data_IF_925176998315
#
_entry.id   IF_925176998315
#
_cell.length_a   1.000
_cell.length_b   1.000
_cell.length_c   1.000
_cell.angle_alpha   90.00
_cell.angle_beta   90.00
_cell.angle_gamma   90.00
#
_symmetry.space_group_name_H-M   'P 1'
#
loop_
_entity.id
_entity.type
_entity.pdbx_description
1 polymer ?
#
# COMPACT_ATOMS: atom_id res chain seq x y z
N UNK A 1 -37.18 11.12 1.12
CA UNK A 1 -35.90 11.93 1.24
C UNK A 1 -34.90 11.69 1.36
N UNK A 2 -34.70 10.68 2.07
CA UNK A 2 -32.81 9.78 2.73
C UNK A 2 -32.15 9.47 1.20
N UNK A 3 -33.09 8.77 -0.33
CA UNK A 3 -31.94 7.89 -0.77
C UNK A 3 -31.79 8.88 -2.00
N UNK A 4 -31.72 10.49 -1.53
CA UNK A 4 -31.04 11.42 -2.67
C UNK A 4 -29.60 12.10 -2.42
N UNK A 5 -29.23 12.25 -0.66
CA UNK A 5 -28.66 12.79 -0.17
C UNK A 5 -27.19 11.86 -0.54
N UNK A 6 -27.07 10.59 -0.65
CA UNK A 6 -26.29 9.50 -0.31
C UNK A 6 -25.68 9.00 -1.70
N UNK A 7 -26.89 9.29 -3.46
CA UNK A 7 -25.97 9.65 -4.28
C UNK A 7 -24.83 10.66 -5.05
N UNK A 8 -24.93 12.27 -3.84
CA UNK A 8 -24.20 13.31 -4.32
C UNK A 8 -22.85 12.97 -3.35
N UNK A 9 -22.30 12.20 -2.74
CA UNK A 9 -21.16 11.56 -2.61
C UNK A 9 -20.40 10.77 -2.94
N UNK A 10 -20.75 9.84 -4.13
CA UNK A 10 -20.02 8.93 -4.27
C UNK A 10 -18.59 9.41 -5.28
N UNK A 11 -17.47 8.83 -5.41
CA UNK A 11 -16.06 9.28 -5.98
C UNK A 11 -16.29 9.12 -7.40
N UNK A 12 -16.46 10.47 -8.37
CA UNK A 12 -15.98 10.27 -9.72
C UNK A 12 -15.12 8.95 -10.11
N UNK A 13 -15.01 8.46 -11.54
CA UNK A 13 -14.25 7.91 -12.40
C UNK A 13 -12.32 8.55 -11.78
N UNK A 14 -12.69 9.89 -12.26
CA UNK A 14 -11.61 10.76 -11.77
C UNK A 14 -11.02 10.54 -10.57
N UNK A 15 -11.97 10.97 -9.50
CA UNK A 15 -11.96 10.84 -8.64
C UNK A 15 -11.38 9.56 -7.52
N UNK A 16 -11.81 8.68 -8.12
CA UNK A 16 -10.95 7.26 -7.82
C UNK A 16 -9.55 6.94 -8.26
N UNK A 17 -9.43 7.55 -9.48
CA UNK A 17 -7.88 7.48 -9.93
C UNK A 17 -7.20 8.35 -9.14
N UNK A 18 -7.73 9.51 -8.90
CA UNK A 18 -6.79 10.35 -8.23
C UNK A 18 -6.78 9.88 -6.65
N UNK A 19 -7.41 9.33 -6.11
CA UNK A 19 -7.30 8.64 -4.97
C UNK A 19 -6.29 7.64 -4.76
N UNK A 20 -6.65 6.52 -5.57
CA UNK A 20 -5.66 5.05 -6.24
C UNK A 20 -3.74 6.04 -6.44
N UNK A 21 -3.74 6.71 -7.68
CA UNK A 21 -2.89 7.10 -7.85
C UNK A 21 -1.80 7.78 -6.85
N UNK A 22 -2.85 8.94 -5.88
CA UNK A 22 -2.83 9.53 -4.83
C UNK A 22 -1.93 8.99 -3.58
N UNK A 23 -2.18 7.72 -3.50
CA UNK A 23 -1.97 6.63 -1.97
C UNK A 23 -0.02 6.16 -2.75
N UNK A 24 -0.46 5.87 -4.02
CA UNK A 24 0.25 4.98 -4.58
C UNK A 24 1.54 5.82 -4.80
N UNK A 25 1.48 7.15 -4.88
CA UNK A 25 2.81 8.05 -5.09
C UNK A 25 3.07 8.33 -3.34
N UNK A 26 2.05 8.50 -2.68
CA UNK A 26 2.50 9.09 -1.33
C UNK A 26 3.35 7.87 -0.80
N UNK A 27 3.41 6.83 -0.88
CA UNK A 27 3.66 5.69 0.20
C UNK A 27 4.74 4.93 -0.77
N UNK A 28 5.17 4.79 -1.87
CA UNK A 28 6.08 4.01 -2.69
C UNK A 28 7.14 4.87 -3.46
N UNK A 29 6.72 5.51 -3.96
CA UNK A 29 8.03 6.32 -5.08
C UNK A 29 8.97 6.89 -4.19
N UNK A 30 8.84 7.70 -3.34
CA UNK A 30 9.79 8.45 -2.71
C UNK A 30 10.53 7.99 -1.64
N UNK A 31 10.61 7.11 -1.61
CA UNK A 31 11.01 5.85 -0.31
C UNK A 31 11.72 4.09 -0.99
N UNK A 32 11.27 4.20 -2.11
CA UNK A 32 11.83 2.60 -2.77
C UNK A 32 12.58 2.93 -3.43
N UNK A 33 12.75 4.22 -4.30
CA UNK A 33 13.45 4.56 -5.27
C UNK A 33 14.71 3.66 -4.84
N UNK A 34 15.69 4.43 -3.72
CA UNK A 34 16.66 4.23 -3.50
C UNK A 34 17.18 2.69 -3.05
N UNK A 35 16.10 2.17 -2.43
CA UNK A 35 15.90 0.59 -1.67
C UNK A 35 16.09 -0.25 -2.98
N UNK A 36 15.19 -0.01 -3.67
CA UNK A 36 15.15 -1.04 -5.17
C UNK A 36 16.49 -1.10 -5.74
N UNK A 37 17.39 0.35 -6.19
CA UNK A 37 18.39 0.42 -6.75
C UNK A 37 19.78 0.03 -5.65
N UNK A 38 19.58 -0.11 -4.56
CA UNK A 38 20.39 -0.83 -3.68
C UNK A 38 20.46 -2.31 -3.69
N UNK A 39 19.05 -3.09 -4.78
CA UNK A 39 18.91 -4.56 -4.70
C UNK A 39 19.53 -4.67 -6.10
N UNK A 40 19.25 -4.38 -6.87
CA UNK A 40 19.42 -4.46 -8.51
C UNK A 40 20.26 -3.25 -9.40
N UNK A 41 21.03 -2.46 -8.71
CA UNK A 41 21.66 -1.33 -9.25
C UNK A 41 20.72 -0.41 -10.34
N UNK A 42 21.64 -0.33 -11.52
CA UNK A 42 20.95 0.58 -12.45
C UNK A 42 20.17 -0.03 -13.28
N UNK A 43 19.47 -1.01 -13.18
CA UNK A 43 18.23 -1.67 -13.91
C UNK A 43 16.94 -1.08 -12.79
N UNK A 44 17.58 -0.65 -11.99
CA UNK A 44 16.03 0.27 -11.36
C UNK A 44 14.74 0.36 -11.70
N UNK A 45 15.11 1.44 -12.72
CA UNK A 45 13.56 2.10 -13.68
C UNK A 45 12.98 0.18 -14.11
N UNK A 46 14.14 -0.35 -14.86
CA UNK A 46 13.29 -1.67 -15.24
C UNK A 46 12.76 -2.43 -14.81
N UNK A 47 13.12 -2.68 -12.84
CA UNK A 47 12.48 -3.45 -12.07
C UNK A 47 11.12 -2.68 -11.70
N UNK A 48 10.95 -1.59 -11.67
CA UNK A 48 9.47 -0.62 -11.92
C UNK A 48 8.39 -1.02 -13.06
N UNK A 49 8.95 -0.96 -14.04
CA UNK A 49 8.38 -1.44 -15.02
C UNK A 49 7.90 -3.55 -15.20
N UNK A 50 9.06 -4.03 -14.60
CA UNK A 50 8.91 -5.42 -13.88
C UNK A 50 7.87 -6.07 -13.02
N UNK A 51 7.72 -4.77 -12.23
CA UNK A 51 7.07 -4.88 -10.47
C UNK A 51 5.35 -4.48 -11.65
N UNK A 52 5.61 -3.38 -12.20
CA UNK A 52 4.65 -3.13 -12.73
C UNK A 52 3.77 -4.35 -13.59
N UNK A 53 4.06 -4.81 -14.06
CA UNK A 53 3.66 -6.00 -14.94
C UNK A 53 3.23 -6.78 -14.20
N UNK A 54 4.09 -7.95 -13.19
CA UNK A 54 3.27 -8.35 -12.16
C UNK A 54 2.00 -8.02 -11.38
N UNK A 55 2.22 -6.74 -11.35
CA UNK A 55 0.86 -6.10 -10.31
C UNK A 55 -0.45 -5.90 -11.38
N UNK A 56 -0.07 -6.16 -12.71
CA UNK A 56 -0.66 -6.30 -14.07
C UNK A 56 -1.65 -7.55 -13.61
N UNK A 57 -0.94 -8.52 -13.54
CA UNK A 57 -1.52 -10.01 -13.32
C UNK A 57 -2.40 -9.66 -12.22
N UNK A 58 -1.86 -9.42 -11.15
CA UNK A 58 -2.06 -9.84 -9.53
C UNK A 58 -3.65 -9.00 -9.80
N UNK A 59 -3.46 -7.93 -10.61
CA UNK A 59 -5.22 -6.43 -10.57
C UNK A 59 -5.95 -7.66 -10.83
N UNK A 60 -5.24 -8.25 -11.60
CA UNK A 60 -6.61 -9.21 -12.38
C UNK A 60 -7.60 -9.57 -11.72
N UNK A 61 -7.28 -9.92 -10.50
CA UNK A 61 -7.93 -10.83 -9.29
C UNK A 61 -8.69 -9.75 -8.68
N UNK A 62 -8.31 -8.86 -8.30
CA UNK A 62 -8.98 -7.57 -7.90
C UNK A 62 -10.25 -7.22 -8.61
N UNK A 63 -9.76 -7.19 -10.10
CA UNK A 63 -10.58 -5.94 -10.83
C UNK A 63 -12.02 -7.11 -11.15
N UNK A 64 -11.68 -8.64 -11.47
CA UNK A 64 -12.59 -9.66 -10.83
C UNK A 64 -13.28 -9.51 -9.82
N UNK A 65 -13.45 -9.74 -8.71
CA UNK A 65 -13.35 -9.79 -7.20
C UNK A 65 -14.64 -8.38 -7.09
N UNK A 66 -13.67 -7.16 -7.53
CA UNK A 66 -14.46 -5.77 -7.96
C UNK A 66 -15.66 -5.45 -8.09
N UNK A 67 -15.82 -6.61 -9.46
CA UNK A 67 -16.68 -6.28 -10.84
C UNK A 67 -17.93 -6.86 -10.34
N UNK A 68 -17.43 -8.26 -9.93
CA UNK A 68 -18.88 -8.80 -9.15
C UNK A 68 -19.46 -8.77 -7.62
N UNK A 69 -18.21 -8.09 -6.62
CA UNK A 69 -18.99 -8.28 -5.50
C UNK A 69 -18.50 -6.77 -5.29
N UNK A 70 -18.90 -5.44 -5.65
CA UNK A 70 -18.02 -4.25 -5.17
C UNK A 70 -19.24 -3.66 -4.08
N UNK A 71 -17.99 -3.37 -2.90
CA UNK A 71 -18.69 -2.80 -1.82
C UNK A 71 -17.56 -1.89 -1.32
N UNK A 72 -17.65 -1.59 0.52
CA UNK A 72 -16.94 -0.45 0.78
C UNK A 72 -15.96 -1.37 1.70
N UNK A 73 -15.98 -2.46 2.08
CA UNK A 73 -15.07 -3.14 2.82
C UNK A 73 -13.79 -4.14 1.72
N UNK A 74 -13.86 -3.61 0.43
CA UNK A 74 -12.84 -4.05 -0.56
C UNK A 74 -12.44 -5.38 -0.14
N UNK A 75 -11.18 -5.38 0.46
CA UNK A 75 -10.54 -6.71 0.28
C UNK A 75 -11.04 -7.58 1.39
N UNK A 76 -11.69 -7.26 2.24
CA UNK A 76 -12.45 -8.51 3.60
C UNK A 76 -13.31 -9.11 2.53
N UNK A 77 -14.24 -8.46 1.54
CA UNK A 77 -15.49 -9.08 1.17
C UNK A 77 -14.84 -9.93 0.06
N UNK A 78 -13.87 -10.21 -0.40
CA UNK A 78 -13.37 -11.12 -1.27
C UNK A 78 -12.39 -11.82 -0.55
N UNK A 79 -12.14 -12.46 1.06
CA UNK A 79 -12.11 -13.02 1.72
C UNK A 79 -13.09 -13.75 2.39
N UNK A 80 -14.38 -13.29 2.16
CA UNK A 80 -15.20 -14.03 2.90
C UNK A 80 -15.99 -14.87 1.85
N UNK A 81 -16.18 -13.80 0.60
CA UNK A 81 -17.13 -14.32 -0.36
C UNK A 81 -15.82 -15.96 -0.90
N UNK A 82 -14.69 -16.25 -0.53
CA UNK A 82 -13.51 -16.98 -1.09
C UNK A 82 -13.39 -18.25 -0.14
N UNK A 83 -13.23 -17.99 1.04
CA UNK A 83 -13.58 -18.77 2.44
C UNK A 83 -14.03 -19.42 3.18
N UNK A 84 -15.45 -17.96 2.77
CA UNK A 84 -16.70 -18.09 4.35
C UNK A 84 -16.59 -17.21 5.56
N UNK A 85 -17.58 -17.41 6.25
CA UNK A 85 -16.91 -17.09 7.56
C UNK A 85 -16.24 -17.83 8.70
N UNK A 86 -14.93 -17.24 9.40
CA UNK A 86 -13.98 -17.96 10.23
C UNK A 86 -12.57 -17.88 10.07
N UNK A 87 -11.86 -18.12 10.37
CA UNK A 87 -10.42 -18.16 11.14
C UNK A 87 -9.58 -17.92 9.33
N UNK A 88 -9.64 -18.22 9.03
CA UNK A 88 -9.15 -17.85 7.53
C UNK A 88 -9.58 -16.58 6.71
N UNK A 89 -10.72 -16.23 7.07
CA UNK A 89 -11.20 -15.20 6.25
C UNK A 89 -10.60 -13.86 7.25
N UNK A 90 -10.72 -14.20 8.83
CA UNK A 90 -10.17 -13.17 9.81
C UNK A 90 -8.83 -13.06 9.64
N UNK A 91 -7.60 -14.40 9.71
CA UNK A 91 -6.31 -14.03 9.71
C UNK A 91 -6.17 -13.63 8.09
N UNK A 92 -6.83 -13.61 6.80
CA UNK A 92 -6.24 -12.79 5.35
C UNK A 92 -6.51 -11.38 5.47
N UNK A 93 -7.90 -11.39 6.40
CA UNK A 93 -8.28 -9.48 6.28
C UNK A 93 -7.63 -9.13 7.22
N UNK A 94 -6.86 -9.64 8.36
CA UNK A 94 -5.81 -9.28 9.32
C UNK A 94 -4.43 -8.62 8.93
N UNK A 95 -4.16 -9.76 7.89
CA UNK A 95 -2.99 -9.56 7.26
C UNK A 95 -2.88 -8.51 6.03
N UNK A 96 -3.83 -8.25 5.43
CA UNK A 96 -4.37 -6.74 5.02
C UNK A 96 -4.55 -6.05 6.01
N UNK A 97 -5.09 -6.12 6.85
CA UNK A 97 -5.35 -4.62 8.09
C UNK A 97 -3.74 -4.38 8.10
N UNK A 98 -2.95 -5.25 9.17
CA UNK A 98 -1.43 -4.96 9.33
C UNK A 98 -0.62 -4.68 8.01
N UNK A 99 -1.08 -4.74 6.96
CA UNK A 99 -0.16 -4.05 5.95
C UNK A 99 -0.69 -3.25 5.32
N UNK A 100 -2.30 -2.56 5.74
CA UNK A 100 -2.34 -0.86 5.88
C UNK A 100 -1.81 -0.37 6.57
N UNK A 101 -1.36 -0.81 8.19
CA UNK A 101 -1.03 -0.08 9.11
C UNK A 101 0.76 0.52 9.07
N UNK A 102 1.11 -1.21 7.96
CA UNK A 102 2.72 -0.87 7.73
C UNK A 102 3.00 0.52 6.73
N UNK A 103 2.46 0.38 5.75
CA UNK A 103 2.20 1.25 4.99
C UNK A 103 1.85 2.76 5.52
N UNK A 104 1.10 2.79 6.95
CA UNK A 104 0.93 4.26 7.06
C UNK A 104 2.46 4.89 8.15
N UNK A 105 2.93 4.07 8.52
CA UNK A 105 4.60 4.02 9.11
C UNK A 105 5.59 4.27 8.20
N UNK A 106 5.49 3.44 6.88
CA UNK A 106 6.09 4.11 5.74
C UNK A 106 6.19 5.33 5.29
N UNK A 107 5.08 5.48 5.44
CA UNK A 107 4.62 6.91 4.63
C UNK A 107 4.78 8.15 5.69
N UNK A 108 4.69 7.73 7.29
CA UNK A 108 5.27 8.83 7.86
C UNK A 108 6.40 8.88 8.04
N UNK A 109 7.58 7.79 8.37
CA UNK A 109 9.12 7.54 8.28
C UNK A 109 9.49 8.39 6.57
N UNK A 110 8.54 8.23 5.78
CA UNK A 110 9.17 9.23 4.69
C UNK A 110 9.05 10.63 4.82
N UNK A 111 7.82 10.93 5.50
CA UNK A 111 7.85 12.01 5.64
C UNK A 111 8.46 12.70 6.59
N UNK A 112 9.47 11.82 7.56
CA UNK A 112 10.26 12.44 8.28
C UNK A 112 11.80 12.44 7.49
N UNK A 113 11.92 11.46 7.11
CA UNK A 113 13.27 11.47 6.05
C UNK A 113 13.21 12.78 5.13
N UNK A 114 12.70 13.21 4.20
CA UNK A 114 12.29 14.32 3.47
C UNK A 114 11.98 15.44 4.14
N UNK A 115 10.79 15.84 5.76
CA UNK A 115 11.62 16.82 6.20
C UNK A 115 12.43 17.34 6.55
N UNK A 116 13.36 16.50 7.35
CA UNK A 116 14.60 16.49 7.77
C UNK A 116 15.76 17.02 7.08
N UNK A 117 15.36 17.17 5.46
CA UNK A 117 16.39 17.51 4.74
C UNK A 117 16.39 19.34 4.62
N UNK A 118 15.21 19.67 5.34
CA UNK A 118 15.13 21.00 5.66
C UNK A 118 15.89 21.68 6.95
N UNK A 119 16.94 20.77 7.42
CA UNK A 119 17.39 21.19 8.24
C UNK A 119 18.70 20.74 8.64
N UNK A 120 19.54 21.35 9.26
CA UNK A 120 21.07 20.86 9.30
C UNK A 120 21.19 19.65 9.21
N UNK A 121 22.14 18.93 9.20
CA UNK A 121 22.22 17.65 9.68
C UNK A 121 22.76 16.80 10.64
N UNK A 122 23.09 17.77 11.85
CA UNK A 122 23.08 17.34 13.29
C UNK A 122 22.09 16.81 13.62
N UNK A 123 20.74 17.06 13.44
CA UNK A 123 19.32 16.54 13.51
C UNK A 123 18.86 15.27 12.62
N UNK A 124 20.18 14.72 12.15
CA UNK A 124 19.78 13.54 11.10
C UNK A 124 18.63 12.20 11.97
N UNK A 125 19.46 12.09 13.62
CA UNK A 125 18.45 11.38 13.95
C UNK A 125 16.64 11.27 14.57
N UNK A 126 16.25 12.73 13.72
CA UNK A 126 15.44 12.79 14.47
C UNK A 126 14.02 12.84 13.50
N UNK A 127 14.18 11.95 12.05
CA UNK A 127 13.21 11.60 11.04
C UNK A 127 11.75 10.86 11.89
N UNK A 128 12.45 9.71 12.50
CA UNK A 128 11.08 9.12 13.58
C UNK A 128 9.94 9.93 14.20
N UNK A 129 10.69 11.04 14.88
CA UNK A 129 9.99 11.99 15.33
C UNK A 129 9.20 12.48 14.60
N UNK A 130 9.52 13.30 13.61
CA UNK A 130 8.45 14.00 12.62
C UNK A 130 7.41 12.99 11.90
N UNK A 131 8.09 11.48 12.07
CA UNK A 131 7.10 11.07 11.21
C UNK A 131 6.07 10.64 12.41
N UNK A 132 6.12 10.49 13.82
CA UNK A 132 4.93 10.11 15.11
C UNK A 132 4.45 11.71 15.04
N UNK A 133 4.72 12.88 14.94
CA UNK A 133 4.40 13.90 15.10
C UNK A 133 3.07 13.85 13.75
N UNK A 134 3.50 13.57 12.70
CA UNK A 134 2.48 13.61 11.74
C UNK A 134 1.30 12.47 12.18
N UNK A 135 1.59 11.47 12.04
CA UNK A 135 0.78 10.15 12.83
C UNK A 135 -0.55 10.67 13.74
N UNK A 136 0.53 11.39 14.49
CA UNK A 136 -0.73 12.26 16.28
C UNK A 136 -1.32 13.25 15.31
N UNK A 137 -0.94 14.06 14.08
CA UNK A 137 -2.05 15.06 13.32
C UNK A 137 -2.74 14.27 12.73
N UNK A 138 -1.90 13.22 11.66
CA UNK A 138 -3.72 12.32 11.17
C UNK A 138 -4.68 11.97 12.12
N UNK A 139 -4.21 11.61 13.13
CA UNK A 139 -5.51 11.47 14.52
C UNK A 139 -6.44 12.28 14.46
N UNK A 140 -5.55 13.51 14.47
CA UNK A 140 -6.45 14.48 15.62
C UNK A 140 -7.10 15.34 14.25
N UNK A 141 -6.55 15.10 12.68
CA UNK A 141 -7.69 15.72 11.44
C UNK A 141 -8.90 14.17 11.41
N UNK A 142 -8.46 12.80 11.49
CA UNK A 142 -9.95 12.21 11.54
C UNK A 142 -10.63 11.92 12.50
N UNK A 143 -10.36 12.57 13.75
CA UNK A 143 -11.41 12.36 14.85
C UNK A 143 -12.00 13.99 14.82
N UNK A 144 -11.57 15.00 14.21
CA UNK A 144 -11.93 16.03 14.31
C UNK A 144 -13.52 15.88 12.98
N UNK A 145 -13.55 14.42 12.46
CA UNK A 145 -14.64 14.57 11.60
C UNK A 145 -15.18 15.44 10.42
N UNK A 146 -13.90 16.44 10.10
CA UNK A 146 -14.29 17.59 9.11
C UNK A 146 -14.42 17.07 7.78
N UNK A 147 -15.49 17.60 7.00
CA UNK A 147 -16.26 17.77 5.77
C UNK A 147 -15.27 17.93 4.65
N UNK A 148 -14.02 19.04 4.85
CA UNK A 148 -12.94 19.49 4.50
C UNK A 148 -12.37 17.90 3.76
N UNK A 149 -11.96 17.17 3.92
CA UNK A 149 -11.13 16.03 3.17
C UNK A 149 -11.21 15.47 2.76
N UNK A 150 -12.45 15.54 2.01
CA UNK A 150 -13.18 14.78 0.75
C UNK A 150 -12.37 15.71 -0.77
N UNK A 151 -12.65 16.79 -0.64
CA UNK A 151 -12.16 17.86 -1.53
C UNK A 151 -10.80 18.07 -1.67
N UNK A 152 -10.24 18.32 0.11
CA UNK A 152 -9.06 18.67 -0.62
C UNK A 152 -8.15 16.77 -1.07
N UNK A 153 -8.73 16.14 -0.72
CA UNK A 153 -7.82 15.53 -0.84
C UNK A 153 -7.35 15.08 -2.17
N UNK A 154 -8.77 15.29 -3.22
CA UNK A 154 -8.62 15.31 -4.54
C UNK A 154 -7.94 16.40 -5.25
N UNK A 155 -8.05 17.64 -4.79
CA UNK A 155 -7.36 19.03 -5.37
C UNK A 155 -5.62 18.40 -4.90
N UNK A 156 -4.98 17.96 -3.66
CA UNK A 156 -3.72 17.32 -3.13
C UNK A 156 -3.47 16.32 -3.79
N UNK A 157 -4.36 15.50 -4.50
CA UNK A 157 -4.20 14.86 -4.92
C UNK A 157 -3.50 14.69 -6.54
N UNK A 158 -4.61 15.76 -7.35
CA UNK A 158 -3.84 16.26 -8.61
C UNK A 158 -2.85 17.25 -9.03
N UNK A 159 -2.55 18.00 -7.74
CA UNK A 159 -1.23 18.89 -7.94
C UNK A 159 -0.45 17.90 -7.44
N UNK A 160 -0.18 17.22 -6.56
CA UNK A 160 1.08 16.10 -6.41
C UNK A 160 1.21 15.23 -7.70
N UNK A 161 0.27 14.27 -8.19
CA UNK A 161 0.67 14.05 -9.55
C UNK A 161 0.94 14.86 -10.86
N UNK A 162 0.43 15.63 -10.91
CA UNK A 162 0.94 16.79 -12.24
C UNK A 162 2.53 17.15 -11.85
N UNK A 163 2.73 17.58 -9.93
CA UNK A 163 3.97 18.22 -9.81
C UNK A 163 5.34 17.30 -9.60
N UNK A 164 4.55 15.88 -9.99
CA UNK A 164 5.66 14.75 -10.05
C UNK A 164 5.75 14.68 -11.76
N UNK A 165 4.89 14.50 -11.98
CA UNK A 165 5.25 14.51 -13.56
C UNK A 165 6.00 15.61 -14.33
N UNK A 166 5.59 16.49 -13.72
CA UNK A 166 6.45 17.65 -14.52
C UNK A 166 8.00 17.36 -13.76
N UNK A 167 8.08 17.16 -12.98
CA UNK A 167 9.60 17.06 -12.44
C UNK A 167 9.99 15.88 -12.46
N UNK A 168 9.50 14.73 -13.37
CA UNK A 168 10.05 13.52 -13.97
C UNK A 168 10.38 13.92 -15.61
N UNK A 169 9.51 14.87 -16.33
CA UNK A 169 9.85 14.99 -17.85
C UNK A 169 10.74 16.57 -17.25
N UNK A 170 10.57 17.30 -16.63
CA UNK A 170 11.90 18.20 -16.87
C UNK A 170 13.10 17.26 -16.49
N UNK A 171 12.76 16.29 -15.37
CA UNK A 171 14.37 15.48 -15.30
C UNK A 171 14.65 15.26 -16.47
N UNK A 172 14.16 14.51 -17.15
CA UNK A 172 14.76 13.60 -18.51
C UNK A 172 15.09 14.61 -19.46
N UNK A 173 14.25 15.64 -19.38
CA UNK A 173 14.59 16.83 -20.92
C UNK A 173 16.01 17.44 -20.28
N UNK A 174 16.60 17.55 -18.51
CA UNK A 174 17.88 18.26 -18.61
C UNK A 174 18.96 16.86 -18.52
N UNK A 175 18.37 15.89 -17.43
CA UNK A 175 19.40 14.63 -16.99
C UNK A 175 20.07 13.81 -18.53
N UNK A 176 19.09 13.81 -19.17
CA UNK A 176 18.78 12.59 -20.78
C UNK A 176 18.48 11.60 -20.09
N UNK A 177 18.55 10.36 -21.10
CA UNK A 177 18.45 9.22 -20.62
C UNK A 177 19.46 8.45 -19.69
N UNK A 178 19.55 7.83 -18.77
CA UNK A 178 20.81 7.20 -18.21
C UNK A 178 21.48 5.81 -18.99
N UNK A 179 22.50 5.61 -19.19
CA UNK A 179 22.60 4.88 -19.53
C UNK A 179 22.51 2.93 -18.79
N UNK A 180 21.64 2.61 -18.57
CA UNK A 180 21.30 1.42 -17.96
C UNK A 180 22.27 0.03 -18.75
N UNK A 181 23.46 -0.51 -18.33
CA UNK A 181 24.16 -1.27 -18.88
C UNK A 181 24.09 -2.83 -18.41
N UNK A 182 23.07 -2.75 -16.83
CA UNK A 182 22.99 -4.09 -16.24
C UNK A 182 24.35 -4.93 -15.51
N UNK A 183 25.32 -4.17 -15.88
CA UNK A 183 26.65 -4.12 -15.54
C UNK A 183 27.09 -3.81 -13.80
N UNK A 184 26.03 -3.11 -13.23
CA UNK A 184 26.39 -3.10 -12.17
C UNK A 184 26.14 -3.93 -11.10
N UNK A 185 26.60 -4.56 -10.10
CA UNK A 185 26.70 -5.67 -9.34
C UNK A 185 26.49 -4.96 -8.19
N UNK A 186 25.35 -4.75 -7.07
CA UNK A 186 25.08 -4.81 -5.54
C UNK A 186 25.70 -5.37 -4.84
N UNK A 187 26.54 -4.90 -3.90
CA UNK A 187 27.18 -4.81 -2.96
C UNK A 187 26.15 -6.30 -2.41
N UNK A 188 25.02 -6.02 -1.70
CA UNK A 188 24.23 -6.82 -1.04
C UNK A 188 23.88 -8.47 -2.01
N UNK A 189 24.00 -8.71 -3.18
CA UNK A 189 23.53 -9.64 -4.00
C UNK A 189 25.60 -10.09 -5.06
N UNK A 190 26.25 -9.49 -4.72
CA UNK A 190 27.87 -9.70 -5.45
C UNK A 190 28.00 -11.28 -5.46
N UNK A 191 27.43 -12.30 -4.32
CA UNK A 191 27.86 -14.06 -4.07
C UNK A 191 26.21 -14.49 -4.34
N UNK A 192 25.42 -13.91 -4.81
CA UNK A 192 24.10 -14.47 -5.12
C UNK A 192 24.60 -15.18 -6.74
N UNK A 193 23.64 -16.22 -7.26
CA UNK A 193 23.06 -16.44 -8.68
C UNK A 193 22.73 -14.87 -9.17
N UNK A 194 23.46 -14.95 -10.69
CA UNK A 194 22.45 -13.60 -11.42
C UNK A 194 21.21 -13.50 -11.56
N UNK A 195 20.84 -12.14 -11.18
CA UNK A 195 19.37 -12.15 -11.48
C UNK A 195 18.23 -12.45 -10.26
N UNK A 196 18.75 -12.76 -9.05
CA UNK A 196 18.33 -13.10 -7.80
C UNK A 196 17.72 -11.45 -7.32
N UNK A 197 18.74 -10.78 -7.33
CA UNK A 197 18.73 -9.65 -6.99
C UNK A 197 17.38 -8.56 -7.69
N UNK A 198 17.52 -8.66 -8.84
CA UNK A 198 16.45 -8.32 -9.49
C UNK A 198 15.20 -8.72 -9.20
N UNK A 199 14.98 -10.08 -9.14
CA UNK A 199 13.58 -10.63 -8.82
C UNK A 199 13.05 -10.57 -7.20
N UNK A 200 14.01 -10.22 -6.71
CA UNK A 200 13.43 -9.70 -4.91
C UNK A 200 13.27 -8.48 -4.94
N UNK A 201 14.09 -7.67 -5.90
CA UNK A 201 13.62 -5.94 -6.37
C UNK A 201 11.99 -6.06 -6.39
N UNK A 202 11.70 -6.35 -6.95
CA UNK A 202 10.46 -6.62 -7.44
C UNK A 202 9.12 -6.63 -6.77
N UNK A 203 9.84 -7.18 -5.20
CA UNK A 203 8.89 -7.39 -3.91
C UNK A 203 8.40 -5.53 -3.40
N UNK A 204 10.11 -5.33 -3.59
CA UNK A 204 9.63 -3.79 -3.19
C UNK A 204 8.71 -2.78 -4.69
N UNK A 205 9.33 -3.21 -5.71
CA UNK A 205 8.49 -2.45 -6.54
C UNK A 205 6.95 -2.81 -6.52
N UNK A 206 6.65 -3.85 -6.56
CA UNK A 206 4.85 -4.31 -6.39
C UNK A 206 4.49 -3.74 -4.98
N UNK A 207 5.11 -3.58 -4.06
CA UNK A 207 5.04 -2.24 -3.23
C UNK A 207 4.42 -1.21 -3.22
N UNK A 208 5.25 -0.69 -4.11
CA UNK A 208 5.02 0.65 -4.76
C UNK A 208 3.97 1.21 -5.63
N UNK A 209 3.61 -0.21 -6.29
CA UNK A 209 2.27 0.01 -6.80
C UNK A 209 0.96 -0.44 -6.13
N UNK A 210 1.30 -1.18 -4.85
CA UNK A 210 -0.06 -1.83 -3.85
C UNK A 210 -1.00 -1.04 -3.37
N UNK A 211 -1.10 0.69 -4.03
CA UNK A 211 -2.02 1.66 -3.42
C UNK A 211 -3.67 1.20 -4.22
N UNK A 212 -3.25 0.84 -5.46
CA UNK A 212 -4.66 0.51 -5.65
C UNK A 212 -5.68 -0.37 -4.86
N UNK A 213 -4.94 -0.92 -4.08
CA UNK A 213 -6.00 -1.93 -3.12
C UNK A 213 -7.09 -0.90 -2.42
N UNK A 214 -6.74 0.31 -2.33
CA UNK A 214 -7.63 1.50 -1.09
C UNK A 214 -9.12 1.83 -1.99
N UNK A 215 -8.66 1.61 -3.40
CA UNK A 215 -9.49 1.53 -4.36
C UNK A 215 -10.65 1.01 -4.27
N UNK A 216 -9.97 -0.23 -4.12
CA UNK A 216 -10.61 -1.46 -3.62
C UNK A 216 -11.60 -1.54 -2.48
N UNK A 217 -11.01 -0.99 -1.42
CA UNK A 217 -12.07 -1.15 -0.14
C UNK A 217 -12.77 0.19 -0.61
N UNK A 218 -12.77 1.01 -1.37
CA UNK A 218 -14.00 1.96 -1.71
C UNK A 218 -15.33 1.85 -2.49
N UNK A 219 -14.90 0.79 -3.00
CA UNK A 219 -15.50 -0.02 -3.96
C UNK A 219 -16.99 0.48 -4.18
N UNK A 220 -17.80 0.09 -2.89
CA UNK A 220 -19.04 0.57 -2.74
C UNK A 220 -19.54 2.20 -2.68
N UNK A 221 -18.62 3.24 -2.75
CA UNK A 221 -18.44 4.37 -2.67
C UNK A 221 -18.34 4.89 -4.18
N UNK A 222 -17.60 4.39 -4.96
CA UNK A 222 -17.87 4.71 -6.21
C UNK A 222 -18.98 5.02 -7.29
N UNK A 223 -18.83 5.55 -8.04
CA UNK A 223 -20.19 5.95 -9.31
C UNK A 223 -19.97 4.59 -9.75
N UNK A 224 -21.16 3.84 -10.41
CA UNK A 224 -21.07 2.72 -10.92
C UNK A 224 -19.83 1.68 -11.08
N UNK A 225 -20.20 1.25 -10.09
CA UNK A 225 -19.20 0.52 -9.63
C UNK A 225 -18.06 -0.65 -10.42
N UNK A 226 -19.71 -1.08 -11.04
CA UNK A 226 -19.19 -2.31 -11.77
C UNK A 226 -18.47 -2.34 -13.43
N UNK A 227 -18.58 -0.89 -13.47
CA UNK A 227 -17.86 -0.26 -14.44
C UNK A 227 -16.86 0.03 -14.48
N UNK A 228 -16.56 1.28 -12.77
CA UNK A 228 -15.63 2.21 -12.92
C UNK A 228 -14.56 1.58 -12.17
N UNK A 229 -14.59 0.52 -10.93
CA UNK A 229 -14.10 -0.06 -10.04
C UNK A 229 -12.42 -0.28 -10.97
N UNK A 230 -12.52 -1.36 -11.68
CA UNK A 230 -11.90 -1.70 -12.84
C UNK A 230 -10.63 -0.69 -13.46
N UNK A 231 -11.72 -0.07 -13.97
CA UNK A 231 -11.08 1.46 -14.86
C UNK A 231 -10.36 1.75 -13.78
N UNK A 232 -10.56 2.22 -13.03
CA UNK A 232 -9.91 3.08 -11.67
C UNK A 232 -8.25 2.31 -11.52
N UNK A 233 -8.54 0.77 -11.44
CA UNK A 233 -7.35 0.02 -10.99
C UNK A 233 -6.47 0.55 -11.94
N UNK A 234 -7.06 0.09 -13.20
CA UNK A 234 -6.08 -0.20 -14.61
C UNK A 234 -5.33 1.45 -14.79
N UNK A 235 -6.06 2.40 -14.31
CA UNK A 235 -5.94 3.53 -15.15
C UNK A 235 -5.03 3.93 -13.82
N UNK A 236 -4.78 4.17 -12.61
CA UNK A 236 -4.22 4.04 -11.80
C UNK A 236 -2.43 3.83 -11.65
N UNK A 237 -2.57 2.17 -11.93
CA UNK A 237 -1.58 1.44 -12.54
C UNK A 237 -0.76 2.08 -13.35
N UNK A 238 -1.41 1.86 -14.79
CA UNK A 238 -0.67 2.71 -15.83
C UNK A 238 -0.01 4.30 -15.44
N UNK A 239 -0.87 4.98 -15.26
CA UNK A 239 -0.47 6.02 -14.85
C UNK A 239 0.82 6.57 -13.65
N UNK A 240 0.57 5.64 -12.78
CA UNK A 240 1.80 5.88 -11.75
C UNK A 240 3.15 4.98 -12.50
N UNK A 241 3.22 4.06 -13.50
CA UNK A 241 3.88 3.41 -13.96
C UNK A 241 4.89 4.11 -15.11
N UNK A 242 3.98 4.93 -15.42
CA UNK A 242 4.65 5.91 -16.63
C UNK A 242 5.09 7.04 -15.50
N UNK A 243 4.91 7.62 -14.39
CA UNK A 243 5.39 8.81 -13.90
C UNK A 243 6.58 7.55 -13.21
N UNK A 244 6.67 6.90 -12.42
CA UNK A 244 7.48 6.22 -11.69
C UNK A 244 9.27 5.64 -12.69
N UNK A 245 8.77 5.12 -14.04
CA UNK A 245 9.26 5.24 -14.81
C UNK A 245 10.03 6.48 -15.25
N UNK A 246 9.39 7.21 -15.67
CA UNK A 246 9.87 8.50 -15.85
C UNK A 246 10.83 9.58 -14.60
N UNK A 247 10.60 9.25 -13.50
CA UNK A 247 11.22 9.64 -12.54
C UNK A 247 12.86 8.80 -12.06
N UNK A 248 12.50 7.43 -11.90
CA UNK A 248 13.60 6.09 -11.93
C UNK A 248 14.62 6.78 -12.98
N UNK A 249 14.04 7.08 -14.61
CA UNK A 249 15.23 7.17 -15.07
C UNK A 249 15.85 8.56 -15.18
N UNK A 250 15.34 9.65 -14.87
CA UNK A 250 15.58 11.60 -14.30
C UNK A 250 16.57 11.17 -12.76
N UNK A 251 16.13 10.19 -12.15
CA UNK A 251 16.96 9.88 -11.15
C UNK A 251 18.42 9.18 -11.32
N UNK A 252 18.68 7.91 -12.39
CA UNK A 252 19.74 7.94 -12.84
C UNK A 252 20.31 8.19 -13.80
N UNK A 253 19.62 9.34 -14.68
CA UNK A 253 20.40 10.16 -15.37
C UNK A 253 21.32 11.44 -14.21
N UNK A 254 20.87 11.70 -13.05
CA UNK A 254 20.32 12.91 -11.72
C UNK A 254 22.00 12.58 -10.85
N UNK A 255 22.38 10.75 -10.91
CA UNK A 255 22.93 10.58 -9.76
C UNK A 255 23.42 9.44 -10.13
N UNK A 256 24.65 9.52 -9.58
CA UNK A 256 25.18 7.73 -9.94
C UNK A 256 24.59 6.74 -9.21
N UNK A 257 24.79 5.54 -9.49
CA UNK A 257 23.89 4.19 -8.40
C UNK A 257 24.36 4.26 -6.53
N UNK A 258 25.94 4.54 -6.35
CA UNK A 258 26.21 4.83 -5.46
C UNK A 258 25.41 5.75 -4.51
N UNK A 259 25.67 6.91 -5.00
CA UNK A 259 24.95 8.29 -4.68
C UNK A 259 23.77 8.17 -4.60
N UNK A 260 22.56 7.48 -5.26
CA UNK A 260 21.58 6.88 -5.11
C UNK A 260 21.28 5.95 -3.92
N UNK A 261 22.35 5.01 -3.80
CA UNK A 261 22.08 3.82 -2.70
C UNK A 261 22.32 4.94 -1.12
N UNK A 262 23.29 5.72 -1.41
CA UNK A 262 23.30 6.70 -0.06
C UNK A 262 21.93 7.61 0.03
N UNK A 263 21.81 8.25 -0.95
CA UNK A 263 20.48 8.78 -0.37
C UNK A 263 19.47 8.42 -0.42
N UNK A 264 19.20 7.05 -0.34
CA UNK A 264 18.44 6.00 -0.01
C UNK A 264 16.53 6.87 0.31
N UNK A 265 16.65 6.78 1.16
CA UNK A 265 15.01 6.85 1.62
C UNK A 265 14.52 8.47 0.97
N UNK A 266 15.57 9.35 0.72
CA UNK A 266 15.10 11.07 0.16
C UNK A 266 16.01 10.66 -1.56
N UNK A 267 16.39 9.94 -2.13
CA UNK A 267 17.04 9.53 -3.24
C UNK A 267 16.24 10.55 -4.52
N UNK A 268 15.28 10.96 -4.65
CA UNK A 268 14.68 11.74 -5.54
C UNK A 268 14.69 13.21 -5.07
N UNK A 269 14.70 13.98 -3.99
CA UNK A 269 15.23 14.93 -3.29
C UNK A 269 16.93 15.21 -3.87
N UNK A 270 17.50 14.24 -3.82
CA UNK A 270 19.04 14.32 -3.51
C UNK A 270 19.20 14.47 -5.28
N UNK A 271 18.48 13.84 -6.43
CA UNK A 271 19.10 13.60 -7.67
C UNK A 271 18.74 15.52 -8.46
N UNK A 272 17.31 15.60 -7.92
CA UNK A 272 16.68 17.07 -7.85
C UNK A 272 17.71 18.36 -8.12
N UNK A 273 18.75 17.75 -7.06
CA UNK A 273 19.98 19.02 -6.84
C UNK A 273 21.23 19.05 -7.67
N UNK A 274 21.14 18.07 -8.43
CA UNK A 274 22.48 17.98 -9.23
C UNK A 274 21.43 18.82 -10.69
N UNK A 275 19.99 18.30 -11.03
CA UNK A 275 19.48 18.62 -12.06
C UNK A 275 19.19 19.63 -12.36
N UNK A 276 18.62 20.59 -11.20
CA UNK A 276 17.94 21.64 -11.01
C UNK A 276 18.08 22.99 -9.41
N UNK A 277 19.53 22.30 -9.79
CA UNK A 277 20.14 23.06 -8.24
C UNK A 277 19.14 23.07 -7.04
N UNK A 278 19.28 24.19 -5.66
CA UNK A 278 19.44 23.61 -4.62
C UNK A 278 17.14 24.16 -4.58
N UNK A 279 17.00 24.96 -5.40
CA UNK A 279 14.93 24.60 -5.78
C UNK A 279 14.76 23.77 -6.45
N UNK A 280 15.08 22.98 -7.10
CA UNK A 280 14.64 21.62 -7.63
C UNK A 280 14.32 20.51 -6.33
N UNK A 281 15.79 20.40 -5.65
CA UNK A 281 15.60 19.85 -4.25
C UNK A 281 14.26 20.41 -3.54
N UNK A 282 14.20 21.64 -3.24
CA UNK A 282 13.36 22.06 -2.18
C UNK A 282 12.12 21.79 -2.75
N UNK A 283 11.40 22.61 -4.27
CA UNK A 283 10.37 21.61 -4.40
C UNK A 283 9.91 20.35 -3.92
N UNK A 284 11.04 19.78 -4.54
CA UNK A 284 10.80 17.93 -4.31
C UNK A 284 10.88 17.29 -3.12
N UNK A 285 11.25 18.20 -2.03
CA UNK A 285 10.77 17.86 -0.68
C UNK A 285 9.14 18.70 -0.20
N UNK A 286 9.09 19.67 -0.94
CA UNK A 286 7.88 20.12 -0.42
C UNK A 286 6.59 19.37 -0.92
N UNK A 287 6.48 18.93 -2.29
CA UNK A 287 6.22 18.03 -2.98
C UNK A 287 5.72 16.50 -1.94
N UNK A 288 6.72 15.71 -1.55
CA UNK A 288 6.75 14.82 -0.85
C UNK A 288 5.93 14.89 0.22
N UNK A 289 6.27 15.76 1.08
CA UNK A 289 5.91 16.14 2.11
C UNK A 289 4.37 16.84 2.03
N UNK A 290 4.13 17.12 1.20
CA UNK A 290 2.21 17.49 0.42
C UNK A 290 1.55 15.95 0.34
N UNK A 291 2.34 15.38 -0.27
CA UNK A 291 2.00 13.79 -0.54
C UNK A 291 2.06 12.66 0.50
N UNK A 292 2.87 12.55 1.53
CA UNK A 292 2.96 11.64 2.25
C UNK A 292 1.91 12.38 3.51
N UNK A 293 1.90 13.80 3.94
CA UNK A 293 0.60 14.27 4.57
C UNK A 293 -0.64 13.42 4.06
N UNK A 294 -1.01 14.00 2.71
CA UNK A 294 -2.14 13.62 2.47
C UNK A 294 -2.50 12.48 2.23
N UNK A 295 -1.18 11.81 1.91
CA UNK A 295 -1.37 10.43 2.06
C UNK A 295 -1.82 9.24 3.52
N UNK A 296 -1.18 9.66 4.52
CA UNK A 296 -1.04 9.18 5.91
C UNK A 296 -2.63 9.39 6.54
N UNK A 297 -3.03 10.71 6.15
CA UNK A 297 -4.27 11.16 6.82
C UNK A 297 -5.41 10.18 5.89
N UNK A 298 -5.63 9.77 4.93
CA UNK A 298 -5.95 8.86 3.66
C UNK A 298 -6.22 7.70 4.04
N UNK A 299 -4.87 7.23 4.19
CA UNK A 299 -4.48 5.62 4.58
C UNK A 299 -4.59 5.30 6.50
N UNK A 300 -4.70 5.93 7.19
CA UNK A 300 -4.83 5.99 8.34
C UNK A 300 -6.79 5.86 8.70
N UNK A 301 -7.62 6.44 7.36
CA UNK A 301 -8.86 6.88 7.72
C UNK A 301 -9.08 5.48 7.40
N UNK A 302 -8.31 4.89 6.31
CA UNK A 302 -9.60 3.24 5.41
C UNK A 302 -8.71 2.45 6.31
N UNK A 303 -7.52 2.76 6.94
CA UNK A 303 -7.70 1.03 7.68
C UNK A 303 -8.31 1.11 9.14
N UNK A 304 -8.52 2.39 9.70
CA UNK A 304 -9.37 2.14 10.81
C UNK A 304 -10.66 1.88 10.48
N UNK A 305 -10.88 2.39 9.53
CA UNK A 305 -12.51 1.64 8.97
C UNK A 305 -12.75 0.65 8.48
N UNK A 306 -11.41 -0.45 8.25
CA UNK A 306 -11.26 -1.21 7.92
C UNK A 306 -11.16 -2.64 8.98
N UNK A 307 -10.58 -2.43 9.78
CA UNK A 307 -10.56 -2.95 11.86
C UNK A 307 -12.00 -2.53 11.84
N UNK A 308 -12.56 -1.78 12.31
CA UNK A 308 -13.85 -1.25 12.22
C UNK A 308 -14.94 -2.09 12.24
N UNK A 309 -14.86 -2.28 10.37
CA UNK A 309 -15.93 -3.27 9.95
C UNK A 309 -15.62 -4.85 10.28
N UNK A 310 -14.08 -5.29 10.94
CA UNK A 310 -13.96 -6.41 10.94
C UNK A 310 -14.53 -6.74 12.42
N UNK A 311 -14.30 -5.64 13.46
CA UNK A 311 -15.00 -5.96 14.48
C UNK A 311 -16.44 -5.83 14.16
N UNK A 312 -16.89 -5.32 13.54
CA UNK A 312 -18.74 -5.29 13.14
C UNK A 312 -19.10 -6.51 12.52
N UNK A 313 -17.89 -7.75 11.70
CA UNK A 313 -18.50 -8.58 11.66
C UNK A 313 -18.03 -9.85 12.22
N UNK A 314 -17.54 -9.46 13.86
CA UNK A 314 -17.04 -10.20 14.41
C UNK A 314 -15.67 -11.19 14.34
N UNK A 315 -14.96 -10.69 13.75
CA UNK A 315 -13.94 -11.08 12.84
C UNK A 315 -12.51 -10.90 14.14
N UNK A 316 -12.76 -10.01 14.70
CA UNK A 316 -11.90 -9.10 15.73
C UNK A 316 -12.86 -8.79 17.61
N UNK A 317 -12.10 -8.75 18.43
CA UNK A 317 -13.12 -8.29 19.38
C UNK A 317 -13.86 -7.11 19.35
N UNK A 318 -15.12 -6.62 19.40
CA UNK A 318 -16.14 -5.49 19.76
C UNK A 318 -15.25 -4.29 20.27
N UNK A 319 -14.90 -3.48 19.34
CA UNK A 319 -14.23 -2.07 19.91
C UNK A 319 -15.09 -1.37 20.27
N UNK A 320 -16.50 -1.29 20.35
CA UNK A 320 -17.48 -0.97 20.76
C UNK A 320 -17.28 -1.09 22.21
N UNK A 321 -16.48 -1.94 22.92
CA UNK A 321 -16.68 -2.16 24.66
C UNK A 321 -15.80 -1.04 25.49
N UNK A 322 -14.88 -0.52 24.48
CA UNK A 322 -14.21 0.44 24.83
C UNK A 322 -14.96 1.62 24.98
N UNK A 323 -15.46 1.78 25.51
CA UNK A 323 -16.60 2.89 26.10
C UNK A 323 -16.32 4.39 25.45
N UNK A 324 -15.77 5.54 26.08
CA UNK A 324 -15.36 6.85 26.20
C UNK A 324 -14.45 7.10 24.76
N UNK A 325 -14.27 6.46 24.02
CA UNK A 325 -13.09 6.60 23.02
C UNK A 325 -13.94 7.20 21.81
N UNK A 326 -14.15 8.00 21.17
CA UNK A 326 -14.59 8.41 19.85
C UNK A 326 -14.62 7.69 18.59
N UNK A 327 -13.45 6.81 18.65
CA UNK A 327 -12.99 6.22 17.61
C UNK A 327 -11.83 4.97 18.16
N UNK A 328 -11.65 4.42 18.73
CA UNK A 328 -11.37 2.90 19.16
C UNK A 328 -10.17 2.65 17.89
N UNK A 329 -11.08 2.04 16.83
CA UNK A 329 -10.09 1.57 15.48
C UNK A 329 -8.83 2.81 15.34
N UNK A 330 -9.07 3.90 15.19
CA UNK A 330 -8.01 4.51 15.02
C UNK A 330 -6.96 4.54 15.94
N UNK A 331 -7.40 4.69 16.94
CA UNK A 331 -6.50 4.86 18.28
C UNK A 331 -5.10 3.57 17.81
N UNK A 332 -6.17 2.27 17.43
CA UNK A 332 -5.20 1.55 17.31
C UNK A 332 -4.22 1.22 16.37
N UNK A 333 -4.95 1.56 15.11
CA UNK A 333 -4.18 2.08 14.30
C UNK A 333 -2.65 2.70 14.00
N UNK A 334 -3.15 3.91 14.79
CA UNK A 334 -2.08 5.09 14.98
C UNK A 334 -1.17 4.62 15.74
N UNK A 335 -1.59 3.72 17.15
CA UNK A 335 -0.35 3.41 17.65
C UNK A 335 0.20 2.45 17.29
N UNK A 336 -0.36 1.68 16.43
CA UNK A 336 0.59 0.74 15.85
C UNK A 336 1.75 0.82 14.98
N UNK A 337 1.07 1.87 14.11
CA UNK A 337 1.56 2.52 13.15
C UNK A 337 2.87 3.55 13.76
N UNK A 338 2.94 3.80 14.63
CA UNK A 338 3.72 4.75 15.29
C UNK A 338 4.96 4.13 16.46
N UNK A 339 4.32 2.30 16.58
CA UNK A 339 5.22 1.56 16.99
C UNK A 339 6.28 0.96 15.91
N UNK A 340 5.40 0.98 14.64
CA UNK A 340 6.72 0.65 13.47
C UNK A 340 7.44 1.31 13.13
N UNK A 341 7.04 2.82 13.15
CA UNK A 341 7.67 4.00 13.19
C UNK A 341 8.98 4.17 14.01
N UNK A 342 9.02 3.89 15.10
CA UNK A 342 9.83 3.45 16.38
C UNK A 342 10.90 2.78 16.11
N UNK A 343 10.48 1.53 16.33
CA UNK A 343 11.22 0.42 16.24
C UNK A 343 12.03 -0.21 15.04
N UNK A 344 11.58 0.15 13.88
CA UNK A 344 11.97 -0.30 12.05
C UNK A 344 12.56 1.11 11.74
N UNK A 345 13.68 1.15 10.68
CA UNK A 345 14.01 1.77 9.73
C UNK A 345 12.93 1.29 8.64
N UNK A 346 12.55 2.37 7.46
CA UNK A 346 12.07 2.43 6.14
C UNK A 346 12.46 1.43 5.70
N UNK A 347 13.79 0.98 5.56
CA UNK A 347 14.01 -0.43 4.65
C UNK A 347 13.28 -1.48 4.95
N UNK A 348 13.28 -1.44 6.76
CA UNK A 348 12.50 -3.11 7.36
C UNK A 348 11.28 -2.86 7.59
N UNK A 349 10.36 -1.62 7.34
CA UNK A 349 8.82 -1.33 7.26
C UNK A 349 8.79 -2.05 6.09
N UNK A 350 9.06 -1.31 4.97
CA UNK A 350 8.91 -1.39 3.67
C UNK A 350 8.88 -3.52 3.34
N UNK A 351 10.20 -3.78 4.05
CA UNK A 351 10.36 -5.19 3.66
C UNK A 351 9.29 -5.87 4.11
N UNK A 352 9.21 -5.90 5.64
CA UNK A 352 7.43 -6.34 5.84
C UNK A 352 6.23 -6.14 5.39
N UNK A 353 6.28 -5.10 4.78
CA UNK A 353 5.04 -4.65 3.88
C UNK A 353 4.97 -5.45 3.39
N UNK A 354 5.75 -5.72 2.06
CA UNK A 354 5.95 -5.90 1.13
C UNK A 354 5.67 -7.86 1.27
N UNK A 355 6.47 -8.75 2.34
CA UNK A 355 6.06 -10.14 2.38
C UNK A 355 4.29 -10.42 3.01
N UNK A 356 3.93 -9.44 3.84
CA UNK A 356 2.80 -9.45 4.49
C UNK A 356 1.90 -9.18 3.17
N UNK A 357 2.05 -8.26 2.31
CA UNK A 357 0.90 -8.31 0.90
C UNK A 357 1.34 -9.13 0.22
N UNK A 358 1.99 -9.63 -0.34
CA UNK A 358 2.66 -10.80 -1.26
C UNK A 358 1.93 -11.99 -0.78
N UNK A 359 1.91 -12.72 0.39
CA UNK A 359 1.10 -13.81 0.96
C UNK A 359 -0.35 -13.30 0.74
N UNK A 360 -0.96 -12.11 1.10
CA UNK A 360 -2.10 -11.73 1.13
C UNK A 360 -3.01 -11.51 -0.08
N UNK A 361 -2.08 -11.34 -0.79
CA UNK A 361 -2.09 -11.36 -2.94
C UNK A 361 -2.58 -12.77 -3.31
N UNK A 362 -1.34 -13.69 -2.89
CA UNK A 362 -1.62 -14.89 -3.51
C UNK A 362 -2.77 -15.53 -2.60
N UNK A 363 -3.25 -15.43 -1.43
CA UNK A 363 -4.32 -15.67 -0.85
C UNK A 363 -5.77 -15.11 -2.08
N UNK A 364 -5.67 -13.72 -2.05
CA UNK A 364 -6.64 -13.13 -3.24
C UNK A 364 -6.76 -14.49 -4.46
N UNK A 365 -6.13 -14.51 -5.19
CA UNK A 365 -5.70 -14.92 -6.33
C UNK A 365 -6.08 -16.68 -6.36
N UNK A 366 -5.49 -17.14 -5.15
CA UNK A 366 -6.04 -18.18 -5.01
C UNK A 366 -7.79 -18.52 -4.57
N UNK A 367 -8.20 -17.50 -3.91
CA UNK A 367 -9.54 -17.63 -3.70
C UNK A 367 -10.34 -17.29 -4.99
N UNK A 368 -9.98 -16.69 -5.62
CA UNK A 368 -10.33 -16.53 -7.09
C UNK A 368 -10.76 -18.09 -7.63
N UNK A 369 -9.08 -18.55 -7.35
CA UNK A 369 -9.14 -19.43 -8.69
C UNK A 369 -9.66 -20.78 -8.31
N UNK A 370 -9.78 -21.00 -6.79
CA UNK A 370 -10.16 -22.31 -6.35
C UNK A 370 -11.84 -22.44 -5.65
N UNK A 371 -12.41 -21.01 -5.04
CA UNK A 371 -13.75 -20.77 -4.29
C UNK A 371 -14.47 -20.53 -5.68
N UNK A 372 -14.13 -19.96 -6.58
CA UNK A 372 -15.17 -19.03 -6.85
C UNK A 372 -15.25 -18.62 -8.55
N UNK A 373 -14.66 -19.90 -8.89
CA UNK A 373 -14.39 -20.11 -10.38
C UNK A 373 -15.86 -20.58 -11.32
N UNK A 374 -17.07 -20.67 -10.42
CA UNK A 374 -18.20 -21.17 -10.60
C UNK A 374 -19.55 -19.31 -10.67
N UNK A 375 -18.57 -18.86 -9.56
CA UNK A 375 -19.58 -17.66 -9.40
C UNK A 375 -19.40 -16.25 -10.03
N UNK A 376 -17.86 -16.29 -10.63
CA UNK A 376 -16.96 -15.10 -11.48
C UNK A 376 -16.61 -15.69 -12.80
N UNK A 377 -16.91 -14.73 -13.08
CA UNK A 377 -16.13 -15.01 -15.07
C UNK A 377 -15.18 -14.39 -15.23
N UNK A 378 -13.68 -15.35 -15.53
CA UNK A 378 -12.56 -14.76 -15.33
C UNK A 378 -11.86 -16.23 -16.17
N UNK A 379 -10.36 -15.55 -16.87
CA UNK A 379 -9.82 -16.39 -17.39
C UNK A 379 -8.90 -17.26 -15.86
N UNK A 380 -8.76 -18.67 -15.71
CA UNK A 380 -8.10 -19.16 -15.16
C UNK A 380 -6.96 -19.46 -14.35
N UNK A 381 -5.93 -19.14 -16.18
CA UNK A 381 -4.45 -18.69 -16.57
C UNK A 381 -4.13 -17.48 -15.76
N UNK A 382 -4.75 -16.61 -15.55
CA UNK A 382 -4.18 -15.07 -15.06
C UNK A 382 -3.97 -15.52 -13.86
N UNK A 383 -4.85 -15.74 -12.63
CA UNK A 383 -4.61 -15.46 -11.46
C UNK A 383 -3.40 -16.80 -11.34
N UNK A 384 -2.76 -17.57 -11.79
CA UNK A 384 -2.23 -18.69 -11.74
C UNK A 384 -0.80 -18.22 -12.01
N UNK A 385 -1.06 -17.35 -13.51
CA UNK A 385 0.16 -16.58 -13.56
C UNK A 385 0.80 -15.62 -12.27
N UNK A 386 -0.45 -15.18 -11.78
CA UNK A 386 -0.20 -14.21 -10.78
C UNK A 386 0.53 -14.66 -9.53
N UNK A 387 0.01 -15.86 -9.12
CA UNK A 387 0.41 -16.54 -7.96
C UNK A 387 1.74 -17.43 -8.26
N UNK A 388 2.08 -17.40 -9.22
CA UNK A 388 3.81 -18.09 -9.91
C UNK A 388 4.54 -16.81 -9.88
N UNK A 389 4.12 -15.74 -10.31
CA UNK A 389 5.00 -14.42 -10.11
C UNK A 389 4.81 -14.21 -8.54
N UNK A 390 4.36 -14.18 -7.61
CA UNK A 390 4.06 -13.35 -6.44
C UNK A 390 5.01 -14.46 -5.47
N UNK A 391 4.69 -15.75 -5.63
CA UNK A 391 5.71 -16.98 -5.09
C UNK A 391 7.15 -16.76 -5.68
N UNK A 392 7.71 -16.46 -6.96
CA UNK A 392 9.00 -16.32 -7.20
C UNK A 392 9.77 -15.37 -6.98
N UNK A 393 8.75 -13.97 -6.77
CA UNK A 393 9.45 -13.17 -5.90
C UNK A 393 9.10 -12.97 -4.42
N UNK A 394 8.19 -13.21 -3.82
CA UNK A 394 8.39 -13.84 -2.29
C UNK A 394 9.53 -14.97 -1.99
N UNK A 395 9.77 -15.60 -2.72
CA UNK A 395 10.88 -16.37 -2.37
C UNK A 395 11.98 -15.98 -2.58
N UNK A 396 12.50 -15.10 -3.45
CA UNK A 396 13.98 -14.43 -3.93
C UNK A 396 14.04 -13.28 -3.01
N UNK A 397 13.33 -12.45 -2.59
CA UNK A 397 12.95 -11.25 -1.47
C UNK A 397 13.25 -12.19 -0.48
N UNK A 398 12.70 -13.28 0.38
CA UNK A 398 12.75 -13.63 1.69
C UNK A 398 14.25 -14.48 2.02
N UNK A 399 14.90 -14.88 0.71
CA UNK A 399 15.98 -15.63 0.45
C UNK A 399 17.39 -14.40 0.27
N UNK A 400 17.17 -13.30 0.06
CA UNK A 400 17.72 -11.95 0.60
C UNK A 400 17.83 -11.29 1.59
N UNK A 401 16.67 -11.47 2.21
CA UNK A 401 16.59 -10.89 3.70
C UNK A 401 17.10 -12.02 4.27
N UNK A 402 17.17 -13.29 4.04
CA UNK A 402 17.89 -14.39 4.98
C UNK A 402 19.05 -13.85 5.38
N UNK A 403 19.77 -13.64 4.12
CA UNK A 403 21.65 -13.37 3.75
C UNK A 403 22.04 -12.17 4.90
N UNK A 404 20.71 -10.95 4.44
CA UNK A 404 21.56 -9.52 4.62
C UNK A 404 20.60 -8.94 5.47
N UNK A 405 19.62 -9.74 6.30
CA UNK A 405 18.29 -8.93 7.60
C UNK A 405 17.67 -9.90 7.86
N UNK A 406 18.36 -10.51 8.91
CA UNK A 406 16.82 -11.83 9.24
C UNK A 406 16.39 -11.47 10.02
N UNK A 407 15.84 -10.34 11.10
CA UNK A 407 15.65 -9.68 11.77
C UNK A 407 14.32 -9.40 10.76
N UNK A 408 14.14 -8.68 9.56
CA UNK A 408 12.36 -8.26 8.84
C UNK A 408 12.00 -9.75 8.94
N UNK A 409 12.28 -11.25 8.56
CA UNK A 409 12.14 -12.45 8.62
C UNK A 409 11.54 -12.99 10.05
N UNK A 410 12.34 -12.62 10.78
CA UNK A 410 11.70 -12.89 12.16
C UNK A 410 10.35 -12.15 12.65
N UNK A 411 10.43 -10.97 12.90
CA UNK A 411 9.40 -10.15 12.91
C UNK A 411 8.26 -10.27 11.89
N UNK A 412 8.51 -10.75 10.86
CA UNK A 412 7.55 -10.81 9.97
C UNK A 412 7.02 -12.41 10.86
N UNK A 413 7.49 -12.98 10.89
CA UNK A 413 7.18 -14.43 10.90
C UNK A 413 6.19 -14.35 12.36
N UNK A 414 7.02 -13.62 13.24
CA UNK A 414 6.13 -13.43 14.60
C UNK A 414 4.74 -12.88 14.54
N UNK A 415 4.84 -11.31 13.94
CA UNK A 415 3.61 -10.63 13.61
C UNK A 415 2.34 -12.01 12.76
N UNK A 416 3.04 -12.86 11.88
CA UNK A 416 1.89 -13.66 11.27
C UNK A 416 1.40 -14.78 12.13
N UNK A 417 2.45 -15.27 12.92
CA UNK A 417 2.11 -16.19 14.40
C UNK A 417 0.95 -16.02 14.76
N UNK A 418 1.29 -14.12 15.26
CA UNK A 418 0.05 -14.13 16.60
C UNK A 418 -1.21 -13.51 15.72
N UNK A 419 -0.86 -13.31 14.81
CA UNK A 419 -2.16 -13.01 13.77
C UNK A 419 -2.89 -14.17 14.09
N UNK A 420 -2.37 -15.14 13.25
CA UNK A 420 -3.08 -16.77 13.82
C UNK A 420 -3.48 -17.06 14.51
N UNK A 421 -2.13 -16.99 15.19
CA UNK A 421 -3.24 -17.39 17.08
C UNK A 421 -4.33 -16.55 17.90
N UNK A 422 -3.88 -15.20 17.48
CA UNK A 422 -5.12 -14.35 17.92
C UNK A 422 -6.71 -15.00 17.11
N UNK A 423 -6.54 -15.04 15.96
CA UNK A 423 -7.89 -15.42 15.39
C UNK A 423 -8.26 -16.88 15.41
N UNK A 424 -7.55 -17.69 15.81
CA UNK A 424 -7.71 -19.19 16.04
C UNK A 424 -8.12 -18.87 17.66
N UNK A 425 -7.93 -18.80 18.44
CA UNK A 425 -8.15 -18.05 20.10
C UNK A 425 -9.42 -17.54 19.96
N UNK A 426 -9.68 -16.46 19.17
CA UNK A 426 -10.78 -15.45 19.17
C UNK A 426 -12.06 -16.49 18.50
N UNK A 427 -11.59 -16.95 17.70
CA UNK A 427 -13.04 -17.97 17.02
C UNK A 427 -13.29 -18.96 17.85
N UNK A 428 -12.41 -19.69 18.77
CA UNK A 428 -12.36 -20.38 19.12
C UNK A 428 -13.32 -20.05 20.88
N UNK A 429 -13.13 -19.30 21.00
CA UNK A 429 -14.14 -18.71 22.26
C UNK A 429 -15.39 -18.09 21.37
N UNK A 430 -15.51 -17.56 20.57
CA UNK A 430 -16.98 -16.84 19.59
C UNK A 430 -17.42 -17.62 18.67
N UNK A 431 -17.30 -19.03 18.40
CA UNK A 431 -18.02 -20.12 17.37
C UNK A 431 -19.07 -20.90 18.22
N UNK A 432 -19.94 -21.35 17.79
CA UNK A 432 -21.02 -22.14 18.57
C UNK A 432 -20.65 -23.76 18.41
N UNK A 433 -21.06 -24.62 19.28
CA UNK A 433 -20.72 -26.16 19.11
C UNK A 433 -20.32 -26.55 17.62
N UNK A 434 -20.66 -26.02 16.48
CA UNK A 434 -20.72 -26.20 15.43
C UNK A 434 -19.96 -25.46 14.73
N UNK A 435 -19.50 -24.81 14.82
CA UNK A 435 -18.09 -23.88 14.08
C UNK A 435 -18.72 -22.89 13.91
N UNK A 436 -20.16 -22.92 13.94
CA UNK A 436 -20.76 -21.49 13.02
C UNK A 436 -20.76 -20.62 14.00
N UNK A 437 -20.63 -19.39 13.23
CA UNK A 437 -20.31 -17.68 14.10
C UNK A 437 -21.82 -17.15 13.63
N UNK A 438 -22.60 -16.82 14.31
CA UNK A 438 -23.50 -15.18 14.23
C UNK A 438 -23.34 -14.15 14.05
N UNK A 439 -23.02 -14.14 12.34
CA UNK A 439 -22.42 -13.12 11.85
C UNK A 439 -23.47 -12.16 11.58
N UNK A 440 -22.94 -10.88 11.85
CA UNK A 440 -24.14 -9.66 11.55
C UNK A 440 -23.96 -9.14 10.49
N UNK A 441 -24.11 -9.80 9.41
CA UNK A 441 -24.62 -9.46 7.50
C UNK A 441 -25.89 -10.21 7.29
N UNK A 442 -26.75 -10.15 7.88
CA UNK A 442 -28.12 -10.35 7.59
C UNK A 442 -28.45 -8.85 7.32
N UNK A 443 -28.11 -9.10 5.99
CA UNK A 443 -28.67 -7.39 5.45
C UNK A 443 -30.22 -7.12 5.44
N UNK A 444 -30.55 -6.06 6.08
CA UNK A 444 -31.97 -5.48 6.51
C UNK A 444 -32.67 -5.35 4.98
N UNK A 445 -33.08 -6.67 4.10
CA UNK A 445 -33.88 -6.49 2.53
C UNK A 445 -35.28 -7.25 3.12
N UNK A 446 -35.35 -8.39 4.07
CA UNK A 446 -36.40 -9.02 3.81
C UNK A 446 -37.54 -8.78 5.01
N UNK A 447 -37.69 -7.78 6.01
CA UNK A 447 -38.33 -7.45 6.59
C UNK A 447 -39.79 -6.62 6.61
N UNK A 448 -39.97 -6.75 5.37
CA UNK A 448 -40.99 -5.39 4.91
C UNK A 448 -42.25 -6.08 4.06
N UNK A 449 -41.79 -7.79 3.77
CA UNK A 449 -43.07 -8.71 3.49
C UNK A 449 -43.81 -9.38 4.30
N UNK A 450 -44.48 -9.14 5.23
CA UNK A 450 -45.72 -9.51 6.21
C UNK A 450 -46.25 -8.89 6.83
N UNK A 451 -46.99 -8.47 6.56
CA UNK A 451 -48.38 -8.10 7.65
C UNK A 451 -49.45 -6.77 6.72
#
# INVERSE_FOLDING_TARGET
>A
MKNNKDKNNKLSLIGSISLGTGVMIGAGIFVLMGQIAELVGDLFPIAFIAGAVVVGFSSYSYVKFSNAFPSSGGVVKFFNKSYGPGTTTGVFSLLMYVSMVISESLVAGTFGAYTLRLFPESYAGYASILGILLLVTAYIVNISGNKVIGATATFTAIIKVVGIALLAIAGLVVSGFADITGNYIPKNTETLPQGIGFVAALALAILAYKGFTTITNQGGDIKNPHKNLGRSIIFSILICTVIYVALALAVAGGLSIPEIIEAKDYALAAAAKPIFGEWGSWITIAIAIVATVSGVIASVFSASRLLAMLSNMKQVPSLKRMGNFKNPALIFTVLLAILLTVLFDLTRIASIGAIFYLIMDIAIHWGLFRHLKNEVNFQPIIPLIAIVLDIAVLAAFLYIKYLNDPLVLIVAAIGIVLIIAAERLFMISHTDDEGNMPMGMETTSNKNNKT
#
